data_IF_408734062056
#
_entry.id   IF_408734062056
#
_cell.length_a   1.000
_cell.length_b   1.000
_cell.length_c   1.000
_cell.angle_alpha   90.00
_cell.angle_beta   90.00
_cell.angle_gamma   90.00
#
_symmetry.space_group_name_H-M   'P 1'
#
loop_
_entity.id
_entity.type
_entity.pdbx_description
1 polymer ?
#
# COMPACT_ATOMS: atom_id res chain seq x y z
N UNK A 1 -72.59 -9.88 19.23
CA UNK A 1 -71.50 -9.06 19.29
C UNK A 1 -70.26 -9.74 20.10
N UNK A 2 -69.72 -10.26 21.03
CA UNK A 2 -69.31 -11.31 21.79
C UNK A 2 -68.23 -12.54 20.85
N UNK A 3 -69.20 -13.23 20.58
CA UNK A 3 -68.30 -14.00 19.31
C UNK A 3 -67.74 -13.48 18.04
N UNK A 4 -67.88 -12.62 17.50
CA UNK A 4 -67.15 -11.93 17.00
C UNK A 4 -66.06 -11.04 17.26
N UNK A 5 -66.31 -10.59 18.84
CA UNK A 5 -64.46 -10.62 18.81
C UNK A 5 -63.61 -11.34 19.63
N UNK A 6 -64.20 -12.83 20.06
CA UNK A 6 -63.06 -13.57 20.36
C UNK A 6 -62.57 -14.52 18.82
N UNK A 7 -63.05 -14.31 17.75
CA UNK A 7 -62.81 -14.66 15.94
C UNK A 7 -61.75 -13.64 16.08
N UNK A 8 -62.07 -12.20 15.99
CA UNK A 8 -61.06 -11.32 15.85
C UNK A 8 -59.46 -11.22 16.84
N UNK A 9 -60.18 -12.13 17.83
CA UNK A 9 -58.61 -12.01 19.25
C UNK A 9 -57.86 -13.05 18.50
N UNK A 10 -58.24 -14.16 18.22
CA UNK A 10 -57.95 -15.19 17.83
C UNK A 10 -56.67 -14.91 16.47
N UNK A 11 -57.23 -14.21 15.64
CA UNK A 11 -56.57 -13.85 14.79
C UNK A 11 -55.50 -13.33 14.22
N UNK A 12 -55.28 -12.40 15.59
CA UNK A 12 -54.25 -11.65 15.67
C UNK A 12 -53.05 -12.00 16.59
N UNK A 13 -53.28 -13.34 16.98
CA UNK A 13 -52.25 -14.13 17.65
C UNK A 13 -51.70 -14.76 16.96
N UNK A 14 -51.83 -14.75 16.11
CA UNK A 14 -51.53 -15.96 14.96
C UNK A 14 -50.66 -15.65 13.83
N UNK A 15 -49.70 -14.12 14.03
CA UNK A 15 -48.68 -13.78 13.52
C UNK A 15 -47.64 -13.97 14.24
N UNK A 16 -46.72 -14.78 13.41
CA UNK A 16 -45.64 -14.96 13.14
C UNK A 16 -44.91 -14.39 12.76
N UNK A 17 -44.07 -13.02 13.63
CA UNK A 17 -43.31 -11.86 13.13
C UNK A 17 -41.58 -13.11 12.61
N UNK A 18 -41.54 -13.34 11.29
CA UNK A 18 -40.28 -14.12 11.35
C UNK A 18 -39.24 -12.77 11.02
N UNK A 19 -38.33 -12.01 11.16
CA UNK A 19 -37.44 -11.33 11.16
C UNK A 19 -35.78 -12.19 10.40
N UNK A 20 -35.92 -11.57 9.49
CA UNK A 20 -34.66 -12.03 8.06
C UNK A 20 -33.48 -11.01 8.58
N UNK A 21 -33.29 -11.04 9.53
CA UNK A 21 -32.10 -10.30 10.05
C UNK A 21 -30.77 -10.50 8.88
N UNK A 22 -30.38 -9.36 8.25
CA UNK A 22 -29.23 -9.82 7.56
C UNK A 22 -27.86 -10.16 8.59
N UNK A 23 -27.54 -11.30 8.21
CA UNK A 23 -26.05 -11.89 8.93
C UNK A 23 -25.00 -10.85 8.12
N UNK A 24 -23.90 -10.12 8.73
CA UNK A 24 -22.71 -9.62 8.46
C UNK A 24 -21.61 -10.47 8.49
N UNK A 25 -21.36 -11.01 7.41
CA UNK A 25 -20.30 -11.36 7.24
C UNK A 25 -19.16 -10.79 7.22
N UNK A 26 -18.33 -10.66 8.72
CA UNK A 26 -17.34 -9.72 8.63
C UNK A 26 -16.11 -10.74 7.85
N UNK A 27 -15.61 -9.93 6.62
CA UNK A 27 -14.30 -11.10 6.00
C UNK A 27 -13.14 -10.56 6.31
N UNK A 28 -13.01 -11.06 7.68
CA UNK A 28 -11.53 -10.45 7.87
C UNK A 28 -10.67 -10.64 7.19
N UNK A 29 -10.10 -9.67 6.51
CA UNK A 29 -9.29 -9.61 5.06
C UNK A 29 -7.53 -10.44 5.62
N UNK A 30 -7.90 -11.48 5.52
CA UNK A 30 -6.50 -12.48 5.47
C UNK A 30 -6.06 -12.76 4.63
N UNK A 31 -5.74 -11.91 3.82
CA UNK A 31 -4.76 -11.82 2.70
C UNK A 31 -3.22 -12.06 2.71
N UNK A 32 -2.84 -12.81 4.19
CA UNK A 32 -1.75 -12.85 4.95
C UNK A 32 -1.58 -13.90 5.82
N UNK A 33 -2.67 -14.73 5.84
CA UNK A 33 -2.45 -15.92 6.64
C UNK A 33 -2.07 -17.76 6.28
N UNK A 34 -1.86 -17.95 5.14
CA UNK A 34 -1.27 -18.83 4.89
C UNK A 34 -0.09 -19.02 3.59
N UNK A 35 1.04 -18.91 3.88
CA UNK A 35 2.12 -19.04 3.51
C UNK A 35 3.35 -18.86 4.54
N UNK A 36 3.69 -19.94 5.31
CA UNK A 36 4.45 -19.93 6.35
C UNK A 36 5.35 -19.27 6.84
N UNK A 37 4.57 -19.58 8.51
CA UNK A 37 5.51 -19.52 9.57
C UNK A 37 7.27 -19.36 9.81
N UNK A 38 7.66 -19.05 9.26
CA UNK A 38 9.04 -18.10 9.66
C UNK A 38 9.04 -17.30 7.82
N UNK A 39 9.47 -15.95 8.41
CA UNK A 39 10.13 -15.34 7.25
C UNK A 39 11.50 -15.37 7.47
N UNK A 40 12.03 -16.20 6.57
CA UNK A 40 13.27 -16.77 6.15
C UNK A 40 14.26 -15.60 5.94
N UNK A 41 14.48 -14.79 6.73
CA UNK A 41 14.92 -13.11 7.01
C UNK A 41 16.66 -13.69 6.14
N UNK A 42 16.47 -13.59 4.85
CA UNK A 42 18.28 -13.45 4.19
C UNK A 42 19.27 -12.33 5.23
N UNK A 43 19.53 -13.09 6.21
CA UNK A 43 20.98 -12.46 7.20
C UNK A 43 21.95 -12.40 6.28
N UNK A 44 21.91 -13.14 5.21
CA UNK A 44 23.38 -13.03 4.75
C UNK A 44 23.00 -11.65 3.62
N UNK A 45 21.94 -10.79 3.41
CA UNK A 45 21.96 -9.77 2.12
C UNK A 45 22.75 -8.61 2.97
N UNK A 46 23.84 -8.02 1.71
CA UNK A 46 24.57 -7.45 1.63
C UNK A 46 24.10 -6.12 2.99
N UNK A 47 22.99 -5.47 2.09
CA UNK A 47 22.50 -4.51 2.79
C UNK A 47 21.87 -4.46 4.13
N UNK A 48 22.01 -5.84 5.05
CA UNK A 48 21.81 -5.99 6.25
C UNK A 48 23.29 -6.15 6.83
N UNK A 49 23.73 -6.75 5.96
CA UNK A 49 25.13 -7.32 7.31
C UNK A 49 25.96 -5.53 6.70
N UNK A 50 25.94 -4.36 5.80
CA UNK A 50 26.78 -3.51 6.06
C UNK A 50 25.80 -2.15 5.64
N UNK A 51 25.16 -1.46 6.42
CA UNK A 51 24.03 -0.53 6.44
C UNK A 51 24.22 0.91 5.21
N UNK A 52 25.72 0.59 5.28
CA UNK A 52 26.38 1.90 4.36
C UNK A 52 26.17 0.97 2.79
N UNK A 53 26.26 -0.19 2.62
CA UNK A 53 26.06 -0.75 1.19
C UNK A 53 25.13 -0.22 0.17
N UNK A 54 25.51 0.45 -1.06
CA UNK A 54 24.63 0.92 -1.97
C UNK A 54 25.53 0.30 -2.99
N UNK A 55 24.21 0.31 -3.79
CA UNK A 55 24.99 -0.35 -5.89
C UNK A 55 24.45 0.04 -6.37
N UNK A 56 24.78 0.46 -8.03
CA UNK A 56 24.46 1.02 -9.34
C UNK A 56 23.76 -0.10 -9.80
N UNK A 57 22.45 0.32 -10.47
CA UNK A 57 21.48 -1.23 -11.15
C UNK A 57 21.47 -0.44 -12.05
N UNK A 58 21.58 -0.91 -13.80
CA UNK A 58 21.06 -0.58 -15.01
C UNK A 58 19.64 -1.43 -15.60
N UNK A 59 18.69 -0.33 -15.12
CA UNK A 59 17.62 -1.18 -15.69
C UNK A 59 17.78 -1.87 -17.23
N UNK A 60 16.87 -3.21 -17.14
CA UNK A 60 17.10 -4.26 -18.24
C UNK A 60 15.38 -3.69 -18.54
N UNK A 61 15.35 -4.16 -20.20
CA UNK A 61 14.42 -4.15 -21.06
C UNK A 61 13.54 -4.72 -20.28
N UNK A 62 12.06 -4.27 -20.32
CA UNK A 62 10.98 -4.82 -19.49
C UNK A 62 11.31 -5.33 -17.76
N UNK A 63 12.29 -4.70 -17.14
CA UNK A 63 12.48 -5.02 -15.47
C UNK A 63 11.38 -3.75 -14.83
N UNK A 64 10.88 -4.62 -13.82
CA UNK A 64 9.71 -4.04 -13.13
C UNK A 64 10.96 -3.13 -11.37
N UNK A 65 10.39 -1.89 -11.60
CA UNK A 65 10.68 -1.99 -9.99
C UNK A 65 10.22 -2.90 -8.90
N UNK A 66 9.17 -3.72 -8.67
CA UNK A 66 9.30 -4.47 -7.77
C UNK A 66 9.92 -5.92 -7.88
N UNK A 67 10.53 -6.20 -9.24
CA UNK A 67 11.01 -6.89 -9.36
C UNK A 67 12.61 -6.83 -8.71
N UNK A 68 13.28 -5.68 -9.06
CA UNK A 68 14.78 -5.35 -8.45
C UNK A 68 14.39 -5.08 -7.38
N UNK A 69 13.28 -4.30 -6.76
CA UNK A 69 13.52 -4.03 -5.03
C UNK A 69 13.45 -5.80 -4.64
N UNK A 70 12.73 -7.26 -5.23
CA UNK A 70 12.70 -8.11 -4.80
C UNK A 70 14.61 -8.89 -4.82
N UNK A 71 14.90 -8.68 -5.78
CA UNK A 71 16.14 -8.80 -6.24
C UNK A 71 17.36 -8.47 -4.52
N UNK A 72 17.11 -7.19 -4.42
CA UNK A 72 17.88 -6.57 -3.81
C UNK A 72 17.97 -6.30 -2.00
N UNK A 73 16.27 -6.52 -1.89
CA UNK A 73 15.88 -6.37 -0.92
C UNK A 73 14.71 -6.93 -0.77
N UNK A 74 14.59 -8.81 -1.13
CA UNK A 74 13.93 -9.87 -0.67
C UNK A 74 14.24 -10.50 0.39
N UNK A 75 13.11 -11.05 1.13
CA UNK A 75 13.67 -11.48 2.15
C UNK A 75 13.87 -10.90 3.40
N UNK A 76 14.95 -8.87 3.34
CA UNK A 76 15.50 -8.68 4.36
C UNK A 76 14.56 -8.27 5.58
N UNK A 77 13.07 -8.86 5.61
CA UNK A 77 12.60 -8.10 6.67
C UNK A 77 12.35 -6.40 6.58
N UNK A 78 12.74 -6.03 5.62
CA UNK A 78 12.94 -4.24 5.17
C UNK A 78 11.31 -3.93 4.92
N UNK A 79 10.91 -3.22 5.43
CA UNK A 79 9.43 -2.42 4.96
C UNK A 79 9.79 -1.71 3.61
N UNK A 80 9.15 -3.12 2.81
CA UNK A 80 9.09 -2.83 1.32
C UNK A 80 8.43 -1.51 0.62
N UNK A 81 7.58 -0.87 1.03
CA UNK A 81 6.92 -0.01 1.09
C UNK A 81 7.76 1.46 0.66
N UNK A 82 8.58 1.73 2.43
CA UNK A 82 9.64 2.65 2.27
C UNK A 82 10.69 2.51 1.33
N UNK A 83 10.95 1.27 0.72
CA UNK A 83 12.32 0.86 -0.19
C UNK A 83 11.84 1.69 -1.46
N UNK A 84 10.50 1.30 -2.01
CA UNK A 84 9.94 1.70 -3.28
C UNK A 84 10.15 3.40 -2.94
N UNK A 85 9.39 3.59 -1.79
CA UNK A 85 9.09 4.92 -1.89
C UNK A 85 10.67 6.08 -2.14
N UNK A 86 11.56 5.46 -1.26
CA UNK A 86 13.15 6.28 -1.26
C UNK A 86 13.76 6.01 -2.36
N UNK A 87 13.56 4.56 -3.24
CA UNK A 87 14.31 4.64 -4.32
C UNK A 87 13.63 5.61 -5.51
N UNK A 88 12.36 5.77 -5.75
CA UNK A 88 11.38 6.86 -6.27
C UNK A 88 12.18 8.30 -6.18
N UNK A 89 12.60 8.42 -4.77
CA UNK A 89 12.72 9.96 -4.09
C UNK A 89 14.37 10.25 -4.51
N UNK A 90 15.36 8.91 -4.63
CA UNK A 90 16.35 9.07 -5.15
C UNK A 90 16.47 9.07 -6.13
N UNK A 91 15.64 8.51 -7.34
CA UNK A 91 16.17 8.38 -8.92
C UNK A 91 14.71 8.73 -9.58
N UNK A 92 14.24 10.23 -9.22
CA UNK A 92 13.41 10.78 -10.23
C UNK A 92 13.72 10.96 -11.76
N UNK A 93 14.91 10.74 -12.25
CA UNK A 93 15.09 10.45 -13.75
C UNK A 93 15.33 9.56 -14.00
N UNK A 94 15.16 8.49 -13.50
CA UNK A 94 14.76 6.98 -14.13
C UNK A 94 13.38 6.72 -14.22
N UNK A 95 12.17 7.67 -13.67
CA UNK A 95 11.20 7.43 -13.76
C UNK A 95 10.15 8.07 -14.35
N UNK A 96 9.50 7.69 -15.60
CA UNK A 96 8.45 8.37 -16.20
C UNK A 96 7.61 9.59 -15.29
N UNK A 97 7.45 10.60 -15.62
CA UNK A 97 6.70 11.44 -14.51
C UNK A 97 6.27 11.05 -12.85
N UNK A 98 7.84 10.79 -12.05
CA UNK A 98 7.87 10.03 -11.35
C UNK A 98 6.76 8.84 -10.90
N UNK A 99 6.58 8.06 -11.72
CA UNK A 99 5.54 7.10 -11.93
C UNK A 99 6.67 5.82 -11.33
N UNK A 100 5.83 5.00 -10.29
CA UNK A 100 6.51 3.93 -10.27
C UNK A 100 6.72 2.61 -10.94
N UNK A 101 5.49 2.25 -11.66
CA UNK A 101 5.10 1.95 -12.74
C UNK A 101 5.52 1.73 -14.19
N UNK A 102 6.34 2.91 -14.17
CA UNK A 102 6.88 3.10 -15.34
C UNK A 102 8.85 3.72 -15.12
N UNK A 103 9.33 2.50 -15.56
CA UNK A 103 10.57 2.72 -15.39
C UNK A 103 11.46 2.58 -17.20
N UNK A 104 12.15 3.64 -17.42
CA UNK A 104 13.17 3.93 -18.46
C UNK A 104 14.12 2.41 -18.43
N UNK A 105 13.86 1.90 -19.42
CA UNK A 105 14.97 1.07 -19.82
C UNK A 105 16.60 1.65 -19.96
N UNK A 106 17.56 0.82 -19.48
CA UNK A 106 18.94 1.45 -19.58
C UNK A 106 19.62 2.06 -18.92
N UNK A 107 18.50 3.25 -18.20
CA UNK A 107 18.93 4.10 -17.02
C UNK A 107 19.82 3.78 -15.82
N UNK A 108 20.03 3.97 -14.80
CA UNK A 108 21.40 3.39 -14.00
C UNK A 108 20.68 4.38 -12.69
N UNK A 109 19.99 3.15 -11.82
CA UNK A 109 19.15 2.95 -10.63
C UNK A 109 19.83 2.99 -9.02
N UNK A 110 20.22 4.23 -8.56
CA UNK A 110 20.79 4.12 -7.36
C UNK A 110 19.95 3.00 -6.39
N UNK A 111 20.57 2.09 -6.12
CA UNK A 111 19.80 1.18 -5.06
C UNK A 111 20.37 2.01 -3.10
N UNK A 112 20.00 2.34 -2.63
CA UNK A 112 20.50 2.93 -1.76
C UNK A 112 20.64 2.47 -0.54
N UNK A 113 21.79 2.71 0.53
CA UNK A 113 21.93 1.59 1.73
C UNK A 113 20.90 1.90 2.63
N UNK A 114 20.66 1.10 3.67
CA UNK A 114 19.61 1.04 4.85
C UNK A 114 19.85 2.64 5.45
N UNK A 115 21.36 3.24 5.39
CA UNK A 115 21.48 4.60 5.93
C UNK A 115 20.95 5.78 5.30
N UNK A 116 21.04 5.45 3.79
CA UNK A 116 20.92 6.65 3.07
C UNK A 116 19.10 6.77 3.06
N UNK A 117 18.69 5.29 3.13
CA UNK A 117 16.87 5.34 3.54
C UNK A 117 16.27 5.84 4.84
N UNK A 118 17.62 5.55 5.78
CA UNK A 118 17.07 5.95 7.01
C UNK A 118 17.11 7.14 7.22
N UNK A 119 18.00 8.04 6.89
CA UNK A 119 18.34 9.51 6.67
C UNK A 119 17.34 10.16 5.85
N UNK A 120 17.38 9.86 4.95
CA UNK A 120 15.66 10.28 3.64
C UNK A 120 14.51 10.86 4.21
N UNK A 121 13.71 8.87 5.48
CA UNK A 121 12.70 9.38 6.07
C UNK A 121 12.96 10.27 7.60
N UNK A 122 14.03 10.40 8.05
CA UNK A 122 14.30 11.24 9.23
C UNK A 122 14.32 12.79 8.86
N UNK A 123 15.24 13.01 7.55
CA UNK A 123 15.48 13.92 6.92
C UNK A 123 14.26 14.12 5.86
N UNK A 124 13.17 14.76 6.39
CA UNK A 124 11.99 15.25 5.78
C UNK A 124 12.66 16.26 5.19
N UNK A 125 12.52 16.99 3.77
CA UNK A 125 13.01 18.32 3.19
C UNK A 125 12.28 19.31 4.37
N UNK A 126 12.99 20.13 4.78
CA UNK A 126 12.79 21.48 5.39
C UNK A 126 12.32 21.87 3.96
N UNK A 127 10.82 22.72 3.92
CA UNK A 127 9.80 22.89 2.95
C UNK A 127 10.97 24.37 2.10
N UNK A 128 12.03 24.02 1.44
CA UNK A 128 12.80 25.72 0.85
C UNK A 128 12.75 25.10 -0.73
N UNK A 129 11.65 24.48 -1.19
CA UNK A 129 11.75 24.78 -2.64
C UNK A 129 10.58 25.64 -2.62
N UNK A 130 11.70 26.70 -3.13
CA UNK A 130 11.00 28.02 -3.46
C UNK A 130 9.91 27.91 -4.90
N UNK A 131 9.30 27.12 -5.13
CA UNK A 131 8.24 27.49 -6.12
C UNK A 131 7.08 28.36 -5.83
N UNK A 132 6.76 29.91 -6.79
CA UNK A 132 6.19 30.38 -6.88
C UNK A 132 5.14 29.53 -8.21
N UNK A 133 3.58 29.05 -7.98
CA UNK A 133 2.60 28.61 -8.52
C UNK A 133 1.72 29.68 -7.80
N UNK A 134 1.48 30.47 -8.24
CA UNK A 134 -0.14 31.52 -8.11
C UNK A 134 -1.08 30.75 -8.99
N UNK A 135 -1.78 29.87 -8.40
CA UNK A 135 -2.90 29.88 -8.95
C UNK A 135 -3.78 28.72 -8.19
N UNK A 136 -4.89 29.68 -7.16
CA UNK A 136 -5.71 28.73 -6.54
C UNK A 136 -6.78 27.78 -7.68
N UNK A 137 -6.61 26.53 -7.07
CA UNK A 137 -7.42 25.56 -8.02
C UNK A 137 -8.93 25.65 -7.14
N UNK A 138 -9.87 26.06 -7.40
CA UNK A 138 -10.85 26.15 -6.21
C UNK A 138 -11.71 24.46 -7.11
N UNK A 139 -12.27 23.83 -6.00
CA UNK A 139 -12.39 22.52 -6.68
C UNK A 139 -13.91 22.90 -6.12
N UNK A 140 -14.93 22.48 -7.63
CA UNK A 140 -16.13 22.42 -7.65
C UNK A 140 -16.98 21.02 -7.96
N UNK A 141 -18.00 21.31 -6.91
CA UNK A 141 -18.85 20.55 -6.59
C UNK A 141 -20.22 20.04 -7.44
N UNK A 142 -20.57 19.64 -8.35
CA UNK A 142 -22.09 19.70 -8.64
C UNK A 142 -22.70 18.81 -8.44
N UNK A 143 -23.55 18.56 -7.31
CA UNK A 143 -24.48 17.13 -6.73
C UNK A 143 -25.30 17.06 -8.33
N UNK A 144 -25.72 15.80 -8.28
CA UNK A 144 -26.94 15.21 -9.07
C UNK A 144 -28.21 15.13 -8.13
#
# INVERSE_FOLDING_TARGET
>A
MKNFFVIFLVIVFSFEIKSNEPFVILEYNNQNLNESGTKNINKNNKFIKDHNYSVNHKVKDGESLSGILHKYYGNTGLNMKIIEISIIEINKHAFVRENPHFLYAGKILKIPSVSEIMNLVRNAPDKKSNSKSSQRNHIYFYGN
#
